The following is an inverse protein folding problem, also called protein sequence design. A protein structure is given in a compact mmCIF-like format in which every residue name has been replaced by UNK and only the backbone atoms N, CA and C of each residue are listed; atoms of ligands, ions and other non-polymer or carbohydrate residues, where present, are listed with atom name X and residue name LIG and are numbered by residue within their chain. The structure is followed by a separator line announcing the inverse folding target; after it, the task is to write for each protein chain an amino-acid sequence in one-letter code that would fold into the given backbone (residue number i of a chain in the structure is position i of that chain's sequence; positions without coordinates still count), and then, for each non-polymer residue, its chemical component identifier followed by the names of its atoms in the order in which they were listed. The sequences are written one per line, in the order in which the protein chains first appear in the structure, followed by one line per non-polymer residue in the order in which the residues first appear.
data_IF_442492032665
#
_entry.id   IF_442492032665
#
_cell.length_a   1.000
_cell.length_b   1.000
_cell.length_c   1.000
_cell.angle_alpha   90.00
_cell.angle_beta   90.00
_cell.angle_gamma   90.00
#
_symmetry.space_group_name_H-M   'P 1'
#
loop_
_entity.id
_entity.type
_entity.pdbx_description
1 polymer ?
#
# COMPACT_ATOMS: atom_id res chain seq x y z
N UNK A 1 -3.04 -3.90 -30.46
CA UNK A 1 -2.07 -3.83 -29.48
C UNK A 1 -2.96 -3.28 -28.24
N UNK A 2 -4.40 -2.35 -28.51
CA UNK A 2 -5.12 -2.20 -27.62
C UNK A 2 -5.73 -3.35 -27.31
N UNK A 3 -5.97 -4.33 -28.06
CA UNK A 3 -6.75 -5.80 -27.53
C UNK A 3 -6.36 -6.45 -26.37
N UNK A 4 -4.69 -6.72 -26.23
CA UNK A 4 -3.94 -6.85 -25.54
C UNK A 4 -4.00 -6.39 -24.04
N UNK A 5 -3.65 -5.17 -24.16
CA UNK A 5 -4.06 -4.67 -22.77
C UNK A 5 -5.75 -4.42 -22.33
N UNK A 6 -6.74 -4.52 -22.76
CA UNK A 6 -7.83 -4.37 -22.58
C UNK A 6 -7.93 -6.10 -21.87
N UNK A 7 -7.75 -7.15 -22.49
CA UNK A 7 -7.35 -8.68 -21.83
C UNK A 7 -6.30 -8.38 -20.17
N UNK A 8 -5.81 -8.05 -20.70
CA UNK A 8 -4.50 -7.52 -19.30
C UNK A 8 -5.66 -7.07 -17.86
N UNK A 9 -6.53 -6.34 -18.26
CA UNK A 9 -6.62 -5.19 -16.95
C UNK A 9 -7.97 -6.38 -16.77
N UNK A 10 -9.19 -7.15 -17.70
CA UNK A 10 -10.04 -7.71 -17.44
C UNK A 10 -9.75 -8.89 -16.40
N UNK A 11 -8.35 -9.46 -16.86
CA UNK A 11 -7.73 -10.88 -16.54
C UNK A 11 -7.55 -10.36 -14.92
N UNK A 12 -7.00 -9.06 -14.64
CA UNK A 12 -6.35 -8.31 -13.19
C UNK A 12 -7.58 -8.05 -12.36
N UNK A 13 -9.05 -7.63 -12.98
CA UNK A 13 -10.38 -7.28 -12.39
C UNK A 13 -10.53 -8.93 -11.85
N UNK A 14 -10.63 -9.71 -12.48
CA UNK A 14 -11.36 -10.96 -12.31
C UNK A 14 -10.50 -11.43 -11.00
N UNK A 15 -8.80 -11.53 -11.46
CA UNK A 15 -8.13 -12.11 -10.15
C UNK A 15 -8.08 -11.45 -9.20
N UNK A 16 -8.25 -10.10 -9.10
CA UNK A 16 -8.31 -9.03 -7.53
C UNK A 16 -9.75 -9.30 -6.93
N UNK A 17 -11.10 -9.79 -7.65
CA UNK A 17 -12.37 -9.67 -6.87
C UNK A 17 -11.75 -11.46 -6.82
N UNK A 18 -11.20 -12.54 -7.29
CA UNK A 18 -11.34 -13.93 -7.16
C UNK A 18 -10.56 -13.86 -5.59
N UNK A 19 -9.46 -13.74 -5.66
CA UNK A 19 -8.08 -13.48 -4.18
C UNK A 19 -9.06 -12.76 -3.10
N UNK A 20 -9.94 -11.32 -3.72
CA UNK A 20 -10.50 -10.84 -2.87
C UNK A 20 -11.27 -11.63 -1.54
N UNK A 21 -12.29 -12.45 -2.65
CA UNK A 21 -13.42 -13.06 -1.71
C UNK A 21 -12.63 -14.25 -0.99
N UNK A 22 -11.87 -14.98 -2.02
CA UNK A 22 -11.14 -16.09 -0.93
C UNK A 22 -10.69 -15.47 0.23
N UNK A 23 -9.96 -14.62 0.54
CA UNK A 23 -8.88 -13.85 1.74
C UNK A 23 -10.15 -13.42 2.54
N UNK A 24 -11.46 -13.13 2.11
CA UNK A 24 -12.01 -12.22 2.93
C UNK A 24 -12.83 -13.62 3.51
N UNK A 25 -13.12 -14.93 2.78
CA UNK A 25 -13.59 -15.64 3.47
C UNK A 25 -12.39 -15.99 4.59
N UNK A 26 -11.47 -16.26 4.64
CA UNK A 26 -9.98 -16.65 5.56
C UNK A 26 -10.23 -15.70 6.99
N UNK A 27 -11.12 -14.36 6.43
CA UNK A 27 -10.95 -13.54 7.83
C UNK A 27 -9.79 -12.44 7.85
N UNK A 28 -9.09 -12.38 6.06
CA UNK A 28 -7.90 -11.91 6.17
C UNK A 28 -8.63 -10.34 4.96
N UNK A 29 -7.47 -9.34 5.49
CA UNK A 29 -7.60 -8.18 4.97
C UNK A 29 -7.21 -8.34 3.15
N UNK A 30 -8.71 -7.84 2.73
CA UNK A 30 -9.00 -7.88 1.30
C UNK A 30 -7.60 -7.26 0.42
N UNK A 31 -7.01 -6.29 1.28
CA UNK A 31 -5.92 -5.55 0.20
C UNK A 31 -4.81 -6.35 -0.27
N UNK A 32 -4.66 -7.49 0.90
CA UNK A 32 -3.59 -8.58 0.59
C UNK A 32 -3.88 -9.32 -0.53
N UNK A 33 -5.00 -9.72 -1.26
CA UNK A 33 -6.01 -10.15 -2.42
C UNK A 33 -5.60 -9.63 -3.57
N UNK A 34 -5.38 -7.80 -3.55
CA UNK A 34 -5.01 -6.90 -4.28
C UNK A 34 -3.55 -6.87 -4.73
N UNK A 35 -3.18 -6.73 -4.02
CA UNK A 35 -1.28 -7.07 -3.83
C UNK A 35 -0.60 -8.69 -5.13
N UNK A 36 -1.16 -9.68 -4.20
CA UNK A 36 -1.07 -10.45 -4.92
C UNK A 36 -0.96 -10.85 -6.35
N UNK A 37 -2.57 -10.32 -6.47
CA UNK A 37 -3.36 -9.82 -8.08
C UNK A 37 -2.25 -9.32 -8.89
N UNK A 38 -1.80 -8.17 -8.25
CA UNK A 38 -0.51 -7.24 -8.88
C UNK A 38 0.60 -8.33 -9.11
N UNK A 39 1.30 -9.19 -8.47
CA UNK A 39 2.28 -9.71 -8.35
C UNK A 39 1.69 -11.13 -9.08
N UNK A 40 0.99 -11.34 -9.58
CA UNK A 40 0.35 -12.82 -10.16
C UNK A 40 0.40 -12.23 -11.69
N UNK A 41 0.24 -10.81 -12.07
CA UNK A 41 -0.10 -10.32 -13.30
C UNK A 41 0.95 -9.77 -13.74
N UNK A 42 2.06 -9.45 -12.80
CA UNK A 42 3.34 -9.04 -13.44
C UNK A 42 4.12 -9.83 -13.89
N UNK A 43 4.19 -11.08 -13.43
CA UNK A 43 4.84 -12.17 -13.53
C UNK A 43 4.38 -13.03 -14.61
N UNK A 44 2.94 -13.05 -14.90
CA UNK A 44 2.46 -13.98 -16.03
C UNK A 44 2.18 -13.45 -16.96
N UNK A 45 2.30 -12.02 -16.82
CA UNK A 45 2.64 -10.87 -18.39
C UNK A 45 3.92 -10.71 -18.54
N UNK A 46 4.83 -10.65 -17.92
CA UNK A 46 6.30 -10.18 -18.14
C UNK A 46 5.87 -8.65 -18.56
N UNK A 47 5.24 -7.64 -17.25
CA UNK A 47 5.47 -6.24 -17.26
C UNK A 47 6.55 -5.99 -17.20
N UNK A 48 7.42 -5.33 -17.76
CA UNK A 48 8.81 -4.97 -17.94
C UNK A 48 8.87 -3.46 -17.53
N UNK A 49 8.00 -2.51 -17.50
CA UNK A 49 7.44 -1.18 -17.89
C UNK A 49 6.34 -0.96 -16.50
N UNK A 50 7.09 -0.73 -15.50
CA UNK A 50 6.30 -0.22 -14.18
C UNK A 50 5.98 1.33 -14.08
N UNK A 51 6.28 1.97 -15.04
CA UNK A 51 6.63 3.48 -14.89
C UNK A 51 4.97 4.20 -14.93
N UNK A 52 4.25 3.93 -15.86
CA UNK A 52 2.86 4.18 -15.71
C UNK A 52 1.81 3.29 -15.22
N UNK A 53 2.37 2.36 -14.30
CA UNK A 53 1.61 1.43 -13.25
C UNK A 53 1.53 2.72 -12.10
N UNK A 54 3.42 2.70 -11.67
CA UNK A 54 3.71 3.98 -10.60
C UNK A 54 2.84 5.10 -10.52
N UNK A 55 2.73 5.73 -11.95
CA UNK A 55 1.93 6.63 -11.51
C UNK A 55 0.75 6.59 -11.39
N UNK A 56 -0.22 5.55 -11.74
CA UNK A 56 -1.50 5.18 -11.57
C UNK A 56 -1.33 5.41 -9.83
N UNK A 57 -0.19 4.73 -9.45
CA UNK A 57 -0.57 3.95 -7.86
C UNK A 57 -0.18 4.88 -7.32
N UNK A 58 0.34 6.33 -7.64
CA UNK A 58 0.59 7.55 -6.91
C UNK A 58 -0.35 8.33 -6.78
N UNK A 59 -1.32 8.11 -7.99
CA UNK A 59 -2.33 9.14 -8.04
C UNK A 59 -3.70 8.51 -6.98
N UNK A 60 -3.57 7.17 -7.05
CA UNK A 60 -4.48 6.19 -6.18
C UNK A 60 -4.90 6.75 -5.03
N UNK A 61 -2.96 6.51 -4.24
CA UNK A 61 -2.49 6.98 -2.73
C UNK A 61 -3.09 8.26 -2.60
N UNK A 62 -2.41 9.70 -3.07
CA UNK A 62 -3.35 10.94 -3.30
C UNK A 62 -5.00 10.99 -3.20
N UNK A 63 -5.80 10.19 -3.90
CA UNK A 63 -7.19 10.17 -3.74
C UNK A 63 -7.73 10.00 -2.79
N UNK A 64 -7.05 7.91 -2.61
CA UNK A 64 -6.99 7.51 -0.59
C UNK A 64 -7.17 8.62 0.28
N UNK A 65 -6.06 9.31 0.34
CA UNK A 65 -5.48 10.61 1.13
C UNK A 65 -6.37 11.48 1.09
N UNK A 66 -6.78 12.23 0.20
CA UNK A 66 -7.89 12.99 0.45
C UNK A 66 -9.12 12.86 0.64
N UNK A 67 -9.89 11.74 0.39
CA UNK A 67 -11.00 10.74 0.65
C UNK A 67 -10.70 10.85 2.17
N UNK A 68 -9.67 10.65 2.59
CA UNK A 68 -9.40 10.34 4.24
C UNK A 68 -9.44 11.27 4.95
N UNK A 69 -8.95 12.41 4.18
CA UNK A 69 -9.13 13.84 4.29
C UNK A 69 -10.51 14.61 4.39
N UNK A 70 -11.28 14.51 3.57
CA UNK A 70 -12.96 14.64 3.36
C UNK A 70 -13.70 13.73 4.61
N UNK A 71 -13.00 12.54 4.40
CA UNK A 71 -14.43 12.21 5.81
C UNK A 71 -14.02 12.16 7.59
N UNK A 72 -12.74 13.13 7.18
CA UNK A 72 -12.42 13.40 8.85
C UNK A 72 -13.36 14.55 9.17
N UNK A 73 -14.16 14.73 9.96
CA UNK A 73 -14.67 16.01 10.86
C UNK A 73 -13.73 16.31 12.50
N UNK A 74 -13.36 17.61 11.78
CA UNK A 74 -12.64 18.28 12.88
C UNK A 74 -13.43 18.18 14.07
N UNK A 75 -14.23 18.17 14.90
CA UNK A 75 -14.61 17.96 16.37
C UNK A 75 -14.16 16.45 16.54
N UNK A 76 -14.32 15.49 15.42
CA UNK A 76 -13.98 13.52 16.24
C UNK A 76 -12.22 13.89 16.29
N UNK A 77 -12.05 14.80 15.22
CA UNK A 77 -10.47 15.22 16.00
C UNK A 77 -9.73 15.42 16.90
N UNK A 78 -10.83 16.97 17.52
CA UNK A 78 -10.46 17.48 18.57
C UNK A 78 -10.67 16.71 19.79
N UNK A 79 -11.28 15.34 19.54
CA UNK A 79 -11.87 14.66 20.57
C UNK A 79 -10.62 13.35 21.01
N UNK A 80 -9.97 12.59 19.61
CA UNK A 80 -9.00 11.98 19.48
C UNK A 80 -7.59 12.45 19.52
N UNK A 81 -7.38 13.74 19.39
CA UNK A 81 -6.33 14.55 19.27
C UNK A 81 -4.71 14.28 20.04
N UNK A 82 -4.88 13.92 21.50
CA UNK A 82 -4.42 13.94 22.09
C UNK A 82 -3.50 12.10 21.56
N UNK A 83 -4.12 10.79 20.97
CA UNK A 83 -4.10 9.86 21.25
C UNK A 83 -3.13 9.76 19.47
N UNK A 84 -4.24 10.45 18.55
CA UNK A 84 -3.35 10.27 17.07
C UNK A 84 -2.08 11.58 17.28
N UNK A 85 -2.12 12.53 17.78
CA UNK A 85 -0.67 13.42 18.04
C UNK A 85 0.51 12.75 19.06
N UNK A 86 -0.26 12.49 19.79
CA UNK A 86 0.82 12.19 20.89
C UNK A 86 1.47 10.64 20.38
N UNK A 87 0.32 9.65 20.38
CA UNK A 87 0.63 8.73 20.36
C UNK A 87 0.81 8.38 18.93
N UNK A 88 0.25 8.60 18.19
CA UNK A 88 0.40 8.20 16.68
C UNK A 88 1.81 9.22 16.28
N UNK A 89 2.25 10.10 16.81
CA UNK A 89 3.57 10.37 16.48
C UNK A 89 4.63 10.15 16.85
N UNK A 90 4.70 9.43 18.35
CA UNK A 90 5.03 8.43 19.05
C UNK A 90 5.53 7.28 18.14
N UNK A 91 4.50 6.63 17.97
CA UNK A 91 4.57 5.63 16.85
C UNK A 91 5.35 5.46 16.03
N UNK A 92 5.15 6.69 15.17
CA UNK A 92 6.02 6.52 13.67
C UNK A 92 7.28 7.43 14.05
N UNK A 93 7.75 7.88 15.10
CA UNK A 93 9.28 7.89 16.03
C UNK A 93 9.93 6.35 15.71
N UNK A 94 9.11 5.69 16.66
CA UNK A 94 10.16 4.56 17.32
C UNK A 94 9.96 3.90 16.31
N UNK A 95 8.32 3.39 14.92
CA UNK A 95 8.69 2.66 14.36
C UNK A 95 9.92 2.78 13.25
N UNK A 96 10.51 4.01 12.97
CA UNK A 96 11.86 4.59 11.89
C UNK A 96 13.10 4.37 12.80
N UNK A 97 13.28 4.60 14.06
CA UNK A 97 14.17 4.12 15.32
C UNK A 97 14.32 2.68 14.71
N UNK A 98 13.59 2.01 15.11
CA UNK A 98 13.69 0.49 15.43
C UNK A 98 14.13 -0.24 13.84
N UNK A 99 13.14 0.45 12.91
CA UNK A 99 13.85 -0.07 11.50
C UNK A 99 15.52 0.17 11.21
N UNK A 100 15.87 1.65 11.42
CA UNK A 100 16.95 1.83 11.56
C UNK A 100 18.10 1.27 12.49
N UNK A 101 17.53 1.02 13.49
CA UNK A 101 18.68 -0.07 14.47
C UNK A 101 18.78 -1.25 13.81
N UNK A 102 17.65 -2.22 13.38
CA UNK A 102 17.97 -3.16 12.51
C UNK A 102 18.52 -3.51 11.04
N UNK A 103 17.64 -2.49 10.25
CA UNK A 103 18.72 -2.14 9.42
C UNK A 103 20.01 -2.03 9.32
N UNK A 104 20.59 -1.20 10.25
CA UNK A 104 22.08 -0.97 10.55
C UNK A 104 22.84 -2.09 11.31
N UNK A 105 22.46 -2.52 12.06
CA UNK A 105 23.04 -3.61 12.62
C UNK A 105 22.97 -5.28 12.64
N UNK A 106 21.65 -5.54 12.27
CA UNK A 106 21.65 -6.88 11.82
C UNK A 106 21.81 -6.60 10.66
N UNK A 107 21.63 -6.14 9.59
CA UNK A 107 21.84 -6.02 8.06
C UNK A 107 23.24 -5.19 7.50
N UNK A 108 23.43 -4.75 8.22
CA UNK A 108 24.35 -4.27 8.00
C UNK A 108 24.39 -3.07 6.53
N UNK A 109 23.11 -2.72 6.74
CA UNK A 109 23.29 -1.07 5.66
C UNK A 109 24.02 -0.27 5.75
N UNK A 110 23.95 0.83 4.49
CA UNK A 110 24.79 2.00 5.24
C UNK A 110 23.68 2.99 5.91
N UNK A 111 23.59 3.77 6.91
CA UNK A 111 22.80 4.57 7.73
C UNK A 111 21.58 5.36 6.55
N UNK A 112 21.87 5.63 5.36
CA UNK A 112 20.74 6.34 4.88
C UNK A 112 19.67 5.50 4.65
N UNK A 113 19.93 4.42 4.09
CA UNK A 113 19.14 2.95 3.29
C UNK A 113 18.09 2.80 4.13
N UNK A 114 17.73 2.55 5.44
CA UNK A 114 17.07 2.08 6.43
C UNK A 114 15.84 3.20 6.55
N UNK A 115 16.34 4.60 6.11
CA UNK A 115 15.69 5.29 6.70
C UNK A 115 14.32 5.90 5.05
N UNK A 116 15.05 5.23 4.16
CA UNK A 116 14.33 5.67 2.84
C UNK A 116 13.45 4.23 2.91
#
# INVERSE_FOLDING_TARGET
MENSTLYIVIAGLWLAVGFGIFLKKLDMPVIIGYICTGTVLAVFFKINDFNLLSDIGEFGIVFLMFMIGIEFNFDKLKSIKQEVLVFGLLQVILCVLIAFLVGYFVLGLSPIFPLF
#
